data_IF_612797321289
#
_entry.id   IF_612797321289
#
_cell.length_a   1.000
_cell.length_b   1.000
_cell.length_c   1.000
_cell.angle_alpha   90.00
_cell.angle_beta   90.00
_cell.angle_gamma   90.00
#
_symmetry.space_group_name_H-M   'P 1'
#
loop_
_entity.id
_entity.type
_entity.pdbx_description
1 polymer ?
#
# COMPACT_ATOMS: atom_id res chain seq x y z
N UNK A 1 -5.64 -76.55 -34.00
CA UNK A 1 -5.83 -75.25 -34.63
C UNK A 1 -6.39 -73.96 -34.29
N UNK A 2 -5.61 -73.19 -33.87
CA UNK A 2 -5.75 -72.00 -33.03
C UNK A 2 -6.32 -71.02 -33.77
N UNK A 3 -7.32 -70.48 -33.19
CA UNK A 3 -7.82 -69.25 -33.86
C UNK A 3 -7.85 -67.86 -32.80
N UNK A 4 -7.09 -67.19 -32.34
CA UNK A 4 -6.85 -66.26 -31.73
C UNK A 4 -7.64 -64.74 -31.43
N UNK A 5 -8.62 -64.83 -30.52
CA UNK A 5 -9.57 -63.58 -30.72
C UNK A 5 -8.86 -62.50 -30.13
N UNK A 6 -8.66 -61.48 -30.85
CA UNK A 6 -7.98 -60.02 -30.50
C UNK A 6 -9.46 -59.20 -29.85
N UNK A 7 -9.12 -59.02 -28.39
CA UNK A 7 -9.65 -58.27 -27.67
C UNK A 7 -8.68 -56.99 -27.70
N UNK A 8 -9.77 -55.45 -28.22
CA UNK A 8 -8.89 -54.48 -28.54
C UNK A 8 -9.31 -53.88 -27.18
N UNK A 9 -8.59 -53.81 -25.96
CA UNK A 9 -8.69 -52.62 -24.89
C UNK A 9 -8.74 -51.11 -25.48
N UNK A 10 -9.86 -50.55 -25.31
CA UNK A 10 -10.08 -48.91 -25.71
C UNK A 10 -9.65 -48.39 -24.09
N UNK A 11 -8.84 -48.36 -24.55
CA UNK A 11 -8.05 -47.05 -23.38
C UNK A 11 -8.83 -45.78 -23.40
N UNK A 12 -10.45 -45.86 -22.84
CA UNK A 12 -10.20 -44.71 -22.84
C UNK A 12 -10.30 -43.15 -21.75
N UNK A 13 -8.66 -42.67 -22.67
CA UNK A 13 -8.19 -41.11 -21.98
C UNK A 13 -9.22 -40.36 -21.89
N UNK A 14 -9.57 -40.28 -20.64
CA UNK A 14 -10.39 -39.03 -20.02
C UNK A 14 -9.45 -37.74 -20.00
N UNK A 15 -9.81 -37.17 -21.01
CA UNK A 15 -8.70 -35.62 -20.88
C UNK A 15 -9.11 -34.88 -19.77
N UNK A 16 -9.30 -34.74 -18.59
CA UNK A 16 -8.78 -33.97 -17.87
C UNK A 16 -8.42 -32.73 -18.19
N UNK A 17 -9.52 -31.76 -18.12
CA UNK A 17 -8.84 -30.29 -18.57
C UNK A 17 -8.54 -29.58 -17.48
N UNK A 18 -7.82 -29.67 -17.00
CA UNK A 18 -7.10 -28.83 -16.37
C UNK A 18 -7.49 -27.51 -16.52
N UNK A 19 -8.57 -26.46 -16.01
CA UNK A 19 -8.47 -25.66 -16.62
C UNK A 19 -7.63 -24.98 -15.29
N UNK A 20 -6.75 -24.59 -15.93
CA UNK A 20 -5.33 -23.72 -15.60
C UNK A 20 -6.18 -22.32 -14.88
N UNK A 21 -6.90 -22.04 -14.03
CA UNK A 21 -7.61 -20.76 -13.61
C UNK A 21 -6.74 -19.35 -13.73
N UNK A 22 -6.49 -18.89 -14.49
CA UNK A 22 -5.56 -17.88 -14.76
C UNK A 22 -5.57 -16.87 -13.47
N UNK A 23 -4.85 -17.02 -12.62
CA UNK A 23 -4.32 -16.23 -11.55
C UNK A 23 -4.26 -14.96 -11.85
N UNK A 24 -5.56 -13.95 -12.41
CA UNK A 24 -5.22 -12.98 -12.79
C UNK A 24 -4.23 -12.14 -11.73
N UNK A 25 -3.47 -11.14 -12.25
CA UNK A 25 -2.55 -10.82 -10.93
C UNK A 25 -3.26 -9.88 -10.83
N UNK A 26 -2.53 -9.54 -9.69
CA UNK A 26 -3.60 -8.29 -8.34
C UNK A 26 -3.43 -7.20 -9.23
N UNK A 27 -4.45 -6.37 -9.52
CA UNK A 27 -4.57 -5.03 -10.18
C UNK A 27 -4.22 -4.12 -8.84
N UNK A 28 -2.88 -3.99 -9.50
CA UNK A 28 -2.70 -3.35 -8.30
C UNK A 28 -2.36 -1.53 -9.17
N UNK A 29 -3.53 -0.80 -8.63
CA UNK A 29 -3.79 0.89 -9.15
C UNK A 29 -2.36 1.27 -10.10
N UNK A 30 -2.54 1.52 -11.05
CA UNK A 30 -1.63 1.64 -12.10
C UNK A 30 -1.23 3.05 -11.65
N UNK A 31 -1.67 3.81 -10.59
CA UNK A 31 -1.21 5.33 -10.15
C UNK A 31 -0.03 4.86 -8.89
N UNK A 32 -0.20 3.74 -8.28
CA UNK A 32 0.75 2.65 -6.57
C UNK A 32 2.39 3.34 -7.59
N UNK A 33 2.92 4.25 -6.67
CA UNK A 33 4.55 4.15 -7.05
C UNK A 33 5.45 3.26 -6.55
N UNK A 34 4.95 2.99 -4.80
CA UNK A 34 5.78 2.79 -4.42
C UNK A 34 4.71 2.16 -3.30
N UNK A 35 5.29 0.86 -2.75
CA UNK A 35 4.70 -0.02 -1.44
C UNK A 35 5.71 -0.90 -0.68
N UNK A 36 5.98 0.34 1.20
CA UNK A 36 6.24 -0.97 1.44
C UNK A 36 5.89 -1.40 2.55
N UNK A 37 6.24 -2.61 3.39
CA UNK A 37 5.75 -2.93 4.71
C UNK A 37 6.94 -3.67 5.48
N UNK A 38 6.22 -3.24 7.03
CA UNK A 38 6.98 -3.58 8.13
C UNK A 38 6.20 -4.51 8.76
N UNK A 39 7.21 -5.71 9.25
CA UNK A 39 6.52 -6.33 10.92
C UNK A 39 6.91 -5.30 11.36
N UNK A 40 5.97 -5.21 12.58
CA UNK A 40 6.49 -4.65 14.13
C UNK A 40 5.11 -5.01 15.00
N UNK A 41 5.51 -5.74 16.07
CA UNK A 41 4.84 -6.22 17.02
C UNK A 41 3.96 -7.44 16.18
N UNK A 42 2.40 -7.57 16.19
CA UNK A 42 1.82 -8.26 15.92
C UNK A 42 0.71 -7.95 14.38
N UNK A 43 1.11 -6.65 14.31
CA UNK A 43 0.83 -6.10 13.12
C UNK A 43 1.75 -5.87 11.66
N UNK A 44 1.40 -6.38 10.49
CA UNK A 44 1.85 -5.90 9.19
C UNK A 44 1.58 -3.64 9.15
N UNK A 45 2.88 -3.22 9.33
CA UNK A 45 2.24 -1.78 8.85
C UNK A 45 2.95 -2.04 7.31
N UNK A 46 1.60 -1.67 6.09
CA UNK A 46 2.04 -0.91 4.86
C UNK A 46 1.89 0.59 4.74
N UNK A 47 3.01 1.00 4.01
CA UNK A 47 2.82 2.28 3.59
C UNK A 47 2.33 2.12 1.75
N UNK A 48 1.82 3.30 1.21
CA UNK A 48 1.60 3.26 -0.08
C UNK A 48 1.57 4.57 -0.27
N UNK A 49 2.67 5.10 -1.43
CA UNK A 49 2.97 6.14 -1.89
C UNK A 49 2.39 5.87 -3.40
N UNK A 50 1.01 6.96 -3.59
CA UNK A 50 0.94 7.06 -5.23
C UNK A 50 1.79 8.44 -6.31
N UNK A 51 1.18 8.39 -7.49
CA UNK A 51 1.69 9.08 -8.57
C UNK A 51 1.52 10.64 -8.17
N UNK A 52 2.10 11.06 -8.02
CA UNK A 52 1.49 12.96 -8.23
C UNK A 52 1.08 13.75 -8.96
N UNK A 53 0.97 12.49 -10.08
CA UNK A 53 0.01 12.98 -11.20
C UNK A 53 -1.61 12.52 -10.90
N UNK A 54 -1.53 11.63 -9.34
CA UNK A 54 -2.81 10.82 -9.67
C UNK A 54 -4.09 11.72 -8.80
N UNK A 55 -4.92 11.74 -9.41
CA UNK A 55 -6.67 12.45 -8.58
C UNK A 55 -6.86 11.96 -7.10
N UNK A 56 -5.87 11.23 -6.34
CA UNK A 56 -5.49 10.66 -4.82
C UNK A 56 -4.20 10.79 -4.88
N UNK A 57 -4.05 12.16 -4.65
CA UNK A 57 -2.71 12.90 -4.21
C UNK A 57 -2.63 12.70 -2.29
N UNK A 58 -2.50 11.27 -1.84
CA UNK A 58 -2.22 11.12 -0.86
C UNK A 58 -1.26 10.04 -0.09
N UNK A 59 -0.61 9.73 0.65
CA UNK A 59 0.18 8.73 1.63
C UNK A 59 -0.68 8.17 1.79
N UNK A 60 -0.93 6.62 2.13
CA UNK A 60 -2.18 5.91 2.57
C UNK A 60 -1.24 4.62 3.86
N UNK A 61 -1.32 4.72 4.62
CA UNK A 61 -0.95 4.11 6.04
C UNK A 61 -1.76 2.68 6.31
N UNK A 62 -1.71 1.86 6.17
CA UNK A 62 -2.47 0.27 6.89
C UNK A 62 -2.10 -0.33 8.03
N UNK A 63 -2.80 -0.60 8.92
CA UNK A 63 -2.47 -1.42 9.64
C UNK A 63 -3.06 -2.98 9.19
N UNK A 64 -2.38 -4.21 9.08
CA UNK A 64 -2.58 -5.64 9.13
C UNK A 64 -2.39 -6.34 9.82
N UNK A 65 -3.55 -7.27 10.33
CA UNK A 65 -3.64 -8.01 11.19
C UNK A 65 -3.28 -9.76 10.73
N UNK A 66 -2.17 -10.16 10.19
CA UNK A 66 -1.64 -11.70 9.89
C UNK A 66 -2.48 -12.60 10.13
N UNK A 67 -2.82 -12.76 11.40
CA UNK A 67 -3.18 -13.98 12.41
C UNK A 67 -5.64 -13.41 12.06
N UNK A 68 -5.93 -12.59 11.76
CA UNK A 68 -6.99 -12.41 11.17
C UNK A 68 -7.39 -12.52 9.97
N UNK A 69 -6.46 -13.24 9.06
CA UNK A 69 -6.55 -13.40 7.84
C UNK A 69 -6.55 -12.20 6.96
N UNK A 70 -5.34 -11.65 7.17
CA UNK A 70 -4.98 -10.42 6.68
C UNK A 70 -5.37 -9.08 6.53
N UNK A 71 -6.67 -8.96 7.60
CA UNK A 71 -7.69 -8.01 7.83
C UNK A 71 -6.46 -7.07 8.05
N UNK A 72 -6.92 -5.57 7.32
CA UNK A 72 -6.41 -4.47 7.61
C UNK A 72 -7.76 -3.82 8.42
N UNK A 73 -7.09 -3.76 9.96
CA UNK A 73 -7.24 -2.88 11.07
C UNK A 73 -7.57 -1.70 11.22
N UNK A 74 -7.16 -0.97 10.46
CA UNK A 74 -6.85 0.59 10.22
C UNK A 74 -6.46 0.76 9.40
N UNK A 75 -6.76 2.02 8.14
CA UNK A 75 -6.18 2.73 7.26
C UNK A 75 -6.07 4.58 7.79
N UNK A 76 -5.16 5.00 7.05
CA UNK A 76 -5.18 6.28 7.08
C UNK A 76 -4.39 6.78 6.02
N UNK A 77 -5.36 7.98 5.61
CA UNK A 77 -4.90 8.56 4.28
C UNK A 77 -4.66 10.01 4.28
N UNK A 78 -3.31 10.13 4.00
CA UNK A 78 -2.67 11.35 4.79
C UNK A 78 -2.49 12.21 3.44
N UNK A 79 -3.63 13.38 2.84
CA UNK A 79 -4.23 13.89 2.42
C UNK A 79 -3.89 15.47 2.09
N UNK A 80 -3.74 15.69 3.54
CA UNK A 80 -3.38 16.99 4.31
C UNK A 80 -2.59 17.37 5.00
N UNK A 81 -1.37 18.21 5.62
CA UNK A 81 -1.32 18.44 6.79
C UNK A 81 -1.29 19.59 7.68
N UNK A 82 -1.16 19.57 9.08
CA UNK A 82 -1.36 20.64 9.71
C UNK A 82 0.35 21.32 9.78
N UNK A 83 0.67 23.10 9.22
CA UNK A 83 1.82 23.00 9.36
C UNK A 83 2.32 24.14 10.42
N UNK A 84 3.15 24.49 10.87
CA UNK A 84 3.78 24.83 11.97
C UNK A 84 2.79 26.64 11.79
N UNK A 85 2.28 26.52 13.13
CA UNK A 85 1.45 27.92 12.84
C UNK A 85 -0.27 27.53 12.49
N UNK A 86 -0.64 26.41 12.91
CA UNK A 86 -2.09 26.08 12.97
C UNK A 86 -2.70 25.85 11.75
N UNK A 87 -1.76 26.77 10.24
CA UNK A 87 -2.60 26.69 9.17
C UNK A 87 -2.21 24.95 8.25
N UNK A 88 -3.40 24.31 8.33
CA UNK A 88 -3.85 23.27 6.93
C UNK A 88 -3.65 23.33 5.86
N UNK A 89 -2.58 22.70 4.97
CA UNK A 89 -2.43 22.38 3.76
C UNK A 89 -3.54 21.28 3.30
N UNK A 90 -4.38 21.69 2.36
CA UNK A 90 -4.43 20.48 1.50
C UNK A 90 -3.89 20.05 -0.12
N UNK A 91 -3.57 18.91 -0.01
CA UNK A 91 -2.77 18.76 -1.36
C UNK A 91 -3.39 19.01 -2.82
N UNK A 92 -4.74 19.05 -2.67
CA UNK A 92 -5.08 19.35 -3.66
C UNK A 92 -5.35 20.88 -3.95
N UNK A 93 -5.21 21.64 -3.27
CA UNK A 93 -4.70 23.34 -3.45
C UNK A 93 -3.66 23.28 -3.79
N UNK A 94 -2.61 22.55 -3.68
CA UNK A 94 -1.19 22.51 -3.75
C UNK A 94 -1.16 22.53 -5.83
N UNK A 95 -0.20 23.43 -6.38
CA UNK A 95 0.24 22.72 -7.96
C UNK A 95 0.94 21.05 -8.20
N UNK A 96 1.68 20.77 -6.83
CA UNK A 96 2.64 19.50 -6.36
C UNK A 96 2.41 19.31 -4.99
N UNK A 97 2.26 17.94 -4.65
CA UNK A 97 2.53 17.36 -3.59
C UNK A 97 3.39 16.13 -3.83
N UNK A 98 4.26 15.80 -3.46
CA UNK A 98 5.16 14.46 -3.38
C UNK A 98 5.57 14.28 -1.65
N UNK A 99 5.63 12.93 -2.06
CA UNK A 99 6.24 12.30 -0.41
C UNK A 99 7.62 10.93 -0.58
N UNK A 100 8.71 11.84 0.19
CA UNK A 100 9.76 10.83 0.07
C UNK A 100 10.30 10.50 1.54
N UNK A 101 11.33 9.59 1.24
CA UNK A 101 12.26 9.48 2.88
C UNK A 101 11.05 8.34 3.35
N UNK A 102 10.22 7.62 3.11
CA UNK A 102 9.32 7.02 4.12
C UNK A 102 10.16 5.52 4.56
N UNK A 103 10.32 5.95 5.79
CA UNK A 103 10.92 4.99 6.94
C UNK A 103 10.12 4.84 7.72
N UNK A 104 10.57 3.43 8.70
CA UNK A 104 9.91 3.20 9.77
C UNK A 104 11.17 2.97 10.51
N UNK A 105 11.03 3.71 11.97
CA UNK A 105 12.10 3.66 13.03
C UNK A 105 10.74 2.97 14.05
N UNK A 106 12.48 1.52 14.17
CA UNK A 106 11.90 0.72 15.52
C UNK A 106 11.95 0.94 16.62
N UNK A 107 12.67 2.36 16.72
CA UNK A 107 12.91 2.36 18.04
C UNK A 107 12.14 3.41 18.47
N UNK A 108 11.10 4.42 17.77
CA UNK A 108 10.36 5.47 18.10
C UNK A 108 8.90 4.92 17.78
N UNK A 109 8.73 3.37 17.02
CA UNK A 109 7.51 2.79 16.61
C UNK A 109 6.75 4.15 15.59
N UNK A 110 7.48 4.60 15.17
CA UNK A 110 7.32 5.65 13.93
C UNK A 110 7.31 5.23 12.47
N UNK A 111 6.66 5.95 11.22
CA UNK A 111 6.82 6.19 10.36
C UNK A 111 7.32 7.77 10.13
N UNK A 112 8.21 8.03 9.16
CA UNK A 112 9.08 9.31 9.09
C UNK A 112 9.11 9.23 7.46
N UNK A 113 8.23 10.46 6.96
CA UNK A 113 8.54 10.58 5.67
C UNK A 113 8.71 12.00 5.37
N UNK A 114 8.78 12.70 4.28
CA UNK A 114 9.21 14.37 4.02
C UNK A 114 7.92 14.45 3.02
N UNK A 115 7.56 15.58 3.09
CA UNK A 115 6.17 16.15 2.25
C UNK A 115 6.54 17.26 1.58
N UNK A 116 6.66 17.27 0.32
CA UNK A 116 7.33 17.98 -0.77
C UNK A 116 6.14 19.03 -1.24
N UNK A 117 6.20 20.13 -1.51
CA UNK A 117 4.83 21.12 -2.20
C UNK A 117 4.76 22.16 -3.07
N UNK A 118 4.52 22.51 -3.34
CA UNK A 118 4.59 23.85 -4.52
C UNK A 118 3.14 24.39 -4.13
N UNK A 119 3.09 25.68 -3.63
CA UNK A 119 1.72 26.31 -3.62
C UNK A 119 1.08 26.81 -5.16
N UNK A 120 -0.19 27.29 -5.28
CA UNK A 120 -0.94 27.31 -6.57
C UNK A 120 -0.54 29.02 -6.08
N UNK A 121 -0.41 29.24 -5.33
CA UNK A 121 -0.32 30.69 -4.62
C UNK A 121 0.98 31.80 -4.47
N UNK A 122 1.82 30.80 -4.48
CA UNK A 122 3.43 31.49 -4.27
C UNK A 122 4.35 30.28 -4.78
N UNK A 123 5.77 31.14 -5.50
CA UNK A 123 6.74 30.44 -6.37
C UNK A 123 7.27 29.69 -5.11
N UNK A 124 7.58 28.47 -5.08
CA UNK A 124 9.00 27.87 -4.44
C UNK A 124 8.52 26.62 -4.41
N UNK A 125 9.15 25.54 -4.37
CA UNK A 125 9.04 24.17 -3.60
C UNK A 125 9.99 24.12 -1.90
N UNK A 126 8.50 23.98 -1.42
CA UNK A 126 8.81 23.71 0.69
C UNK A 126 8.76 22.23 0.65
N UNK A 127 9.13 21.72 1.90
CA UNK A 127 9.94 20.67 2.27
C UNK A 127 9.68 20.52 4.05
N UNK A 128 8.32 19.41 4.49
CA UNK A 128 8.39 19.53 6.06
C UNK A 128 8.18 17.72 6.14
N UNK A 129 8.75 18.00 7.26
CA UNK A 129 8.96 16.90 7.49
C UNK A 129 8.13 16.05 8.74
N UNK A 130 7.67 14.72 8.22
CA UNK A 130 6.25 14.17 9.03
C UNK A 130 6.97 13.23 9.69
N UNK A 131 6.14 12.93 11.36
CA UNK A 131 5.94 11.85 12.00
C UNK A 131 4.86 11.23 12.28
N UNK A 132 4.50 9.86 12.00
CA UNK A 132 3.57 9.34 12.06
C UNK A 132 3.84 8.11 13.54
N UNK A 133 3.78 8.15 14.70
CA UNK A 133 3.87 7.22 15.97
C UNK A 133 2.63 6.29 15.67
N UNK A 134 2.94 4.93 15.85
CA UNK A 134 2.11 4.26 16.19
C UNK A 134 1.96 3.95 17.69
N UNK A 135 0.35 4.05 17.85
CA UNK A 135 -0.33 3.83 19.14
C UNK A 135 -0.16 2.24 19.25
N UNK A 136 -0.30 1.40 20.43
CA UNK A 136 -0.72 -0.08 20.98
C UNK A 136 -1.81 -0.56 20.44
N UNK A 137 -2.03 -2.01 19.73
CA UNK A 137 -3.16 -2.58 19.49
C UNK A 137 -3.12 -2.35 17.81
N UNK A 138 -2.00 -1.80 17.09
CA UNK A 138 -2.55 -2.03 15.74
C UNK A 138 -3.26 -0.51 15.04
N UNK A 139 -3.31 0.63 15.64
CA UNK A 139 -3.43 2.12 15.57
C UNK A 139 -2.55 2.63 14.87
N UNK A 140 -2.91 3.85 14.30
CA UNK A 140 -1.90 5.58 14.03
C UNK A 140 -2.30 6.07 15.27
N UNK A 141 -0.98 6.77 15.97
CA UNK A 141 -1.71 7.83 16.62
C UNK A 141 -1.14 8.99 15.57
N UNK A 142 -1.27 10.56 16.61
CA UNK A 142 -1.41 11.73 15.80
C UNK A 142 -0.45 11.85 14.83
N UNK A 143 -0.54 12.39 14.41
CA UNK A 143 0.50 12.77 12.85
C UNK A 143 1.15 14.51 13.22
N UNK A 144 2.53 14.81 13.19
CA UNK A 144 2.99 15.81 13.76
C UNK A 144 3.77 16.10 12.47
N UNK A 145 3.74 17.07 11.76
CA UNK A 145 4.79 17.33 10.45
C UNK A 145 5.61 18.73 10.84
N UNK A 146 6.50 19.32 11.15
CA UNK A 146 7.40 19.97 11.52
C UNK A 146 8.24 20.74 10.00
#
# INVERSE_FOLDING_TARGET
MSFFWRWLLILQVLSVTVEAGGIAPPVVDARVMEVGVVRHQDALWRYTRFSTESDYPCLRFEAINPDQGWRVLERLDICDITLQGGTTLDFRDTAYTGFSVVEFSREHSAFTFEVEYIRRTAPGEQSVSCTLPLSQKGSFGNLVCR
#
